data_IF_760895619332
#
_entry.id   IF_760895619332
#
_cell.length_a   1.000
_cell.length_b   1.000
_cell.length_c   1.000
_cell.angle_alpha   90.00
_cell.angle_beta   90.00
_cell.angle_gamma   90.00
#
_symmetry.space_group_name_H-M   'P 1'
#
loop_
_entity.id
_entity.type
_entity.pdbx_description
1 polymer ?
#
# COMPACT_ATOMS: atom_id res chain seq x y z
N UNK A 1 83.89 -5.53 10.28
CA UNK A 1 82.89 -4.90 9.02
C UNK A 1 81.49 -4.76 9.66
N UNK A 2 81.07 -3.21 9.43
CA UNK A 2 79.89 -3.06 10.72
C UNK A 2 78.92 -2.91 9.39
N UNK A 3 77.62 -3.27 9.64
CA UNK A 3 76.70 -3.97 9.35
C UNK A 3 75.96 -2.62 9.13
N UNK A 4 74.98 -2.04 8.73
CA UNK A 4 74.32 -0.97 7.91
C UNK A 4 73.02 -1.59 8.32
N UNK A 5 72.06 -0.91 9.28
CA UNK A 5 70.90 -1.10 9.33
C UNK A 5 70.16 -1.19 8.51
N UNK A 6 69.29 -1.91 8.44
CA UNK A 6 68.01 -1.85 7.29
C UNK A 6 67.16 -0.15 7.39
N UNK A 7 67.06 0.45 8.90
CA UNK A 7 66.51 1.66 9.31
C UNK A 7 67.05 2.65 8.21
N UNK A 8 68.13 2.90 8.11
CA UNK A 8 68.54 3.73 7.38
C UNK A 8 68.75 3.90 5.97
N UNK A 9 68.03 2.85 5.35
CA UNK A 9 67.40 2.62 4.14
C UNK A 9 65.97 2.86 3.55
N UNK A 10 65.39 2.99 4.63
CA UNK A 10 63.91 3.14 4.95
C UNK A 10 63.37 4.53 5.78
N UNK A 11 63.32 5.61 4.41
CA UNK A 11 62.46 6.93 5.51
C UNK A 11 61.18 6.12 6.17
N UNK A 12 60.89 6.50 7.19
CA UNK A 12 59.82 6.57 7.94
C UNK A 12 58.81 7.64 8.00
N UNK A 13 58.06 7.62 6.96
CA UNK A 13 57.22 8.84 6.78
C UNK A 13 56.16 8.53 7.72
N UNK A 14 55.48 9.44 8.88
CA UNK A 14 54.93 9.28 9.77
C UNK A 14 53.50 8.90 9.48
N UNK A 15 53.09 7.52 10.08
CA UNK A 15 51.63 7.18 8.87
C UNK A 15 50.19 7.62 9.45
N UNK A 16 50.74 8.68 9.69
CA UNK A 16 49.62 9.69 10.52
C UNK A 16 48.65 10.82 9.11
N UNK A 17 50.13 11.13 7.86
CA UNK A 17 49.79 11.64 6.89
C UNK A 17 49.24 10.90 5.61
N UNK A 18 49.23 9.27 5.74
CA UNK A 18 49.09 8.48 4.95
C UNK A 18 47.20 8.55 4.68
N UNK A 19 47.35 9.27 3.37
CA UNK A 19 46.05 9.07 3.17
C UNK A 19 46.19 8.05 1.68
N UNK A 20 45.36 7.01 2.38
CA UNK A 20 44.88 5.63 1.26
C UNK A 20 44.65 6.49 -0.13
N UNK A 21 44.73 6.14 -1.52
CA UNK A 21 44.05 6.18 -2.50
C UNK A 21 43.01 5.56 -2.44
N UNK A 22 41.98 6.46 -2.83
CA UNK A 22 40.08 5.81 -2.72
C UNK A 22 40.59 5.00 -4.27
N UNK A 23 40.47 3.89 -3.65
CA UNK A 23 39.67 3.28 -5.32
C UNK A 23 38.83 3.48 -6.13
N UNK A 24 39.45 4.36 -7.47
CA UNK A 24 38.34 4.66 -8.31
C UNK A 24 37.37 4.14 -8.73
N UNK A 25 36.08 4.15 -8.10
CA UNK A 25 34.85 3.97 -8.00
C UNK A 25 34.05 4.10 -9.36
N UNK A 26 34.62 4.96 -10.20
CA UNK A 26 34.18 5.17 -11.74
C UNK A 26 34.30 3.91 -12.98
N UNK A 27 35.01 2.86 -12.53
CA UNK A 27 34.77 1.84 -13.47
C UNK A 27 33.05 1.32 -12.98
N UNK A 28 32.75 1.12 -11.72
CA UNK A 28 31.50 0.52 -11.54
C UNK A 28 30.88 1.78 -11.66
N UNK A 29 30.55 2.64 -11.53
CA UNK A 29 29.78 3.86 -11.96
C UNK A 29 29.23 3.92 -13.69
N UNK A 30 30.42 3.76 -14.42
CA UNK A 30 30.38 3.68 -15.80
C UNK A 30 29.97 2.67 -16.24
N UNK A 31 29.13 1.78 -15.71
CA UNK A 31 28.75 0.12 -16.31
C UNK A 31 27.71 0.25 -16.87
N UNK A 32 27.56 0.01 -18.10
CA UNK A 32 26.30 0.08 -18.46
C UNK A 32 25.65 -1.83 -18.61
N UNK A 33 24.88 -1.78 -18.38
CA UNK A 33 23.97 -3.43 -18.25
C UNK A 33 24.42 -3.93 -20.08
N UNK A 34 24.58 -5.09 -20.07
CA UNK A 34 24.25 -5.36 -21.79
C UNK A 34 23.49 -6.31 -22.20
N UNK A 35 22.48 -6.48 -21.00
CA UNK A 35 21.23 -7.68 -21.10
C UNK A 35 20.03 -6.93 -20.80
N UNK A 36 19.01 -7.15 -21.39
CA UNK A 36 17.65 -6.86 -21.11
C UNK A 36 17.24 -6.90 -19.88
N UNK A 37 17.46 -8.19 -18.98
CA UNK A 37 17.31 -8.60 -17.88
C UNK A 37 18.05 -7.70 -16.85
N UNK A 38 19.25 -7.27 -17.28
CA UNK A 38 20.04 -6.93 -16.32
C UNK A 38 19.65 -5.15 -15.96
N UNK A 39 19.37 -4.61 -17.37
CA UNK A 39 18.19 -3.18 -17.40
C UNK A 39 17.16 -3.04 -16.67
N UNK A 40 16.43 -4.21 -16.92
CA UNK A 40 15.08 -4.07 -15.93
C UNK A 40 15.48 -4.42 -14.55
N UNK A 41 16.32 -4.66 -14.35
CA UNK A 41 17.15 -5.16 -12.33
C UNK A 41 17.67 -3.85 -11.74
N UNK A 42 18.03 -3.00 -12.75
CA UNK A 42 18.55 -1.68 -12.24
C UNK A 42 17.40 -1.08 -12.56
N UNK A 43 16.59 -0.85 -13.55
CA UNK A 43 15.48 -0.04 -13.34
C UNK A 43 14.21 -0.64 -12.11
N UNK A 44 14.22 -1.22 -11.66
CA UNK A 44 13.14 -1.82 -10.57
C UNK A 44 14.28 -1.55 -9.51
N UNK A 45 15.58 -1.41 -9.01
CA UNK A 45 16.39 -1.59 -8.17
C UNK A 45 17.06 -0.18 -7.79
N UNK A 46 16.59 0.68 -8.14
CA UNK A 46 16.69 2.10 -8.16
C UNK A 46 16.53 2.87 -6.74
N UNK A 47 17.71 2.78 -5.86
CA UNK A 47 17.58 3.00 -4.42
C UNK A 47 17.26 4.37 -4.47
N UNK A 48 16.22 5.03 -4.39
CA UNK A 48 16.01 6.49 -4.33
C UNK A 48 16.26 6.82 -2.43
N UNK A 49 17.14 7.56 -2.55
CA UNK A 49 17.62 8.73 -1.47
C UNK A 49 16.87 9.76 -1.38
N UNK A 50 15.44 9.93 -0.42
CA UNK A 50 14.90 10.62 -0.23
C UNK A 50 15.70 11.23 0.97
N UNK A 51 16.28 12.86 1.39
CA UNK A 51 16.89 13.65 2.37
C UNK A 51 15.69 13.69 3.34
N UNK A 52 15.28 12.47 4.01
CA UNK A 52 14.19 12.38 5.09
C UNK A 52 14.93 13.23 6.26
N UNK A 53 14.53 14.59 6.42
CA UNK A 53 14.61 14.76 7.87
C UNK A 53 14.20 13.35 9.02
N UNK A 54 14.64 13.66 10.00
CA UNK A 54 14.61 12.64 10.91
C UNK A 54 12.95 13.12 11.47
N UNK A 55 12.16 12.46 10.63
CA UNK A 55 10.61 12.42 11.15
C UNK A 55 10.65 11.12 11.96
N UNK A 56 10.16 11.76 13.30
CA UNK A 56 10.35 10.62 14.73
C UNK A 56 10.54 9.52 14.24
N UNK A 57 10.99 8.71 14.98
CA UNK A 57 10.53 7.36 15.57
C UNK A 57 8.86 6.60 15.40
N UNK A 58 8.28 7.91 15.90
CA UNK A 58 6.92 7.49 15.55
C UNK A 58 6.18 7.26 14.32
N UNK A 59 7.21 7.01 12.77
CA UNK A 59 6.66 6.39 11.45
C UNK A 59 7.46 5.00 11.23
N UNK A 60 8.67 4.30 12.18
CA UNK A 60 8.62 3.18 11.95
C UNK A 60 8.17 2.18 13.08
N UNK A 61 7.31 2.79 14.12
CA UNK A 61 7.46 1.60 15.22
C UNK A 61 5.79 1.48 15.46
N UNK A 62 4.83 2.55 14.51
CA UNK A 62 3.41 2.63 14.50
C UNK A 62 3.20 1.85 13.48
N UNK A 63 3.03 0.28 13.22
CA UNK A 63 3.05 -0.24 12.16
C UNK A 63 1.35 -0.23 12.32
N UNK A 64 1.00 0.26 10.89
CA UNK A 64 0.28 0.49 9.78
C UNK A 64 0.48 -0.22 8.52
N UNK A 65 0.40 -1.41 7.96
CA UNK A 65 0.87 -1.79 6.87
C UNK A 65 0.33 -0.95 5.77
N UNK A 66 0.84 -0.17 5.22
CA UNK A 66 1.16 1.10 4.21
C UNK A 66 1.31 -0.34 2.76
N UNK A 67 0.21 -1.62 2.85
CA UNK A 67 1.02 -2.04 1.19
C UNK A 67 0.44 -0.70 0.91
N UNK A 68 1.26 -0.57 -0.30
CA UNK A 68 1.80 0.00 -1.98
C UNK A 68 0.61 -0.39 -2.40
N UNK A 69 -0.88 -0.41 -2.78
CA UNK A 69 -1.33 -1.00 -3.38
C UNK A 69 -1.31 0.27 -3.95
N UNK A 70 -0.84 0.54 -5.61
CA UNK A 70 -0.78 0.80 -6.69
C UNK A 70 -2.26 1.86 -6.57
N UNK A 71 -2.85 3.27 -6.04
CA UNK A 71 -3.69 3.46 -6.20
C UNK A 71 -3.87 4.18 -7.42
N UNK A 72 -4.38 3.70 -8.38
CA UNK A 72 -4.53 4.23 -9.28
C UNK A 72 -6.12 4.26 -9.49
N UNK A 73 -6.77 3.75 -8.58
CA UNK A 73 -8.30 4.17 -8.87
C UNK A 73 -9.27 5.08 -8.00
N UNK A 74 -8.32 5.96 -7.50
CA UNK A 74 -8.95 7.08 -6.31
C UNK A 74 -10.20 8.20 -6.86
N UNK A 75 -10.53 7.95 -8.05
CA UNK A 75 -11.16 9.63 -8.96
C UNK A 75 -11.99 9.16 -9.62
N UNK A 76 -12.84 7.55 -9.61
CA UNK A 76 -13.83 7.35 -10.66
C UNK A 76 -15.50 6.98 -10.25
N UNK A 77 -15.26 6.47 -9.32
CA UNK A 77 -16.24 5.95 -9.25
C UNK A 77 -17.57 6.18 -7.33
N UNK A 78 -17.31 7.83 -6.99
CA UNK A 78 -17.91 8.27 -6.00
C UNK A 78 -19.17 8.51 -5.71
N UNK A 79 -19.79 7.99 -7.03
CA UNK A 79 -21.52 8.28 -6.68
C UNK A 79 -22.11 6.80 -7.52
N UNK A 80 -21.44 5.65 -7.03
CA UNK A 80 -22.14 4.35 -6.82
C UNK A 80 -22.36 4.32 -5.74
N UNK A 81 -24.10 4.31 -6.14
CA UNK A 81 -25.02 4.00 -4.61
C UNK A 81 -24.21 2.55 -3.66
N UNK A 82 -24.67 2.98 -2.06
CA UNK A 82 -23.81 1.25 -1.46
C UNK A 82 -24.45 0.07 -1.95
N UNK A 83 -25.80 -0.21 -2.72
CA UNK A 83 -25.95 -1.44 -3.39
C UNK A 83 -24.95 -1.40 -4.54
N UNK A 84 -24.87 -0.99 -5.02
CA UNK A 84 -23.94 -1.11 -6.26
C UNK A 84 -22.37 -1.27 -6.16
N UNK A 85 -21.85 -0.93 -4.48
CA UNK A 85 -20.53 -1.21 -3.62
C UNK A 85 -20.94 -2.90 -3.26
N UNK A 86 -22.17 -3.37 -2.87
CA UNK A 86 -22.66 -4.48 -1.92
C UNK A 86 -22.28 -4.98 -3.12
N UNK A 87 -22.48 -4.91 -4.20
CA UNK A 87 -22.85 -6.26 -5.65
C UNK A 87 -20.84 -6.17 -6.13
N UNK A 88 -20.18 -5.04 -6.10
CA UNK A 88 -18.98 -4.73 -6.33
C UNK A 88 -18.35 -6.24 -5.16
N UNK A 89 -18.49 -5.45 -4.39
CA UNK A 89 -18.17 -6.71 -3.00
C UNK A 89 -18.23 -8.11 -3.23
N UNK A 90 -19.10 -8.65 -3.16
CA UNK A 90 -20.08 -10.02 -3.82
C UNK A 90 -19.14 -10.23 -5.04
N UNK A 91 -19.00 -9.61 -6.33
CA UNK A 91 -18.30 -10.37 -7.50
C UNK A 91 -16.56 -9.93 -6.76
N UNK A 92 -16.04 -9.18 -6.63
CA UNK A 92 -14.58 -9.38 -5.98
C UNK A 92 -14.43 -10.41 -5.11
N UNK A 93 -14.96 -10.96 -4.09
CA UNK A 93 -14.81 -11.91 -3.34
C UNK A 93 -13.85 -11.42 -2.34
N UNK A 94 -14.58 -10.05 -1.66
CA UNK A 94 -13.14 -9.90 -0.97
C UNK A 94 -14.08 -8.79 0.15
N UNK A 95 -13.52 -8.08 0.96
CA UNK A 95 -14.18 -7.42 1.86
C UNK A 95 -13.83 -5.72 1.73
N UNK A 96 -14.04 -5.24 1.54
CA UNK A 96 -14.75 -3.93 1.45
C UNK A 96 -14.90 -2.52 2.26
N UNK A 97 -14.23 -1.68 2.32
CA UNK A 97 -14.83 -0.21 3.03
C UNK A 97 -16.03 0.41 1.98
N UNK A 98 -17.20 0.59 2.74
CA UNK A 98 -18.49 1.11 2.07
C UNK A 98 -18.35 2.42 2.98
N UNK A 99 -18.62 3.67 2.05
CA UNK A 99 -18.38 5.01 2.38
C UNK A 99 -20.50 5.22 2.11
N UNK A 100 -20.80 6.04 3.24
CA UNK A 100 -22.20 6.03 3.36
C UNK A 100 -22.58 7.79 3.08
N UNK A 101 -23.89 7.77 3.09
CA UNK A 101 -24.10 9.44 2.44
C UNK A 101 -24.04 10.57 3.58
N UNK A 102 -24.13 9.43 5.00
CA UNK A 102 -23.79 10.07 6.05
C UNK A 102 -21.96 10.38 6.23
N UNK A 103 -21.40 9.81 5.47
CA UNK A 103 -19.91 10.00 5.74
C UNK A 103 -19.15 9.35 6.68
N UNK A 104 -20.06 8.24 7.36
CA UNK A 104 -19.38 7.33 8.14
C UNK A 104 -19.13 5.93 7.22
N UNK A 105 -18.20 5.51 7.43
CA UNK A 105 -17.54 4.05 6.40
C UNK A 105 -17.50 3.08 7.28
N UNK A 106 -17.95 1.70 6.54
CA UNK A 106 -18.12 0.54 7.85
C UNK A 106 -17.01 -0.57 6.64
N UNK A 107 -16.58 -1.76 6.72
CA UNK A 107 -16.13 -2.64 6.06
C UNK A 107 -17.19 -3.75 6.60
N UNK A 108 -17.33 -4.43 5.19
CA UNK A 108 -18.63 -5.07 4.79
C UNK A 108 -17.53 -6.22 4.17
N UNK A 109 -18.20 -7.56 4.71
CA UNK A 109 -17.07 -8.59 4.23
C UNK A 109 -18.40 -9.33 2.94
N UNK A 110 -17.58 -10.62 2.08
CA UNK A 110 -18.41 -11.08 0.60
C UNK A 110 -19.69 -11.52 1.72
N UNK A 111 -19.41 -11.90 2.39
CA UNK A 111 -21.05 -13.07 3.40
C UNK A 111 -22.46 -11.72 3.41
N UNK A 112 -21.91 -11.00 4.38
CA UNK A 112 -22.86 -10.34 4.43
C UNK A 112 -23.33 -9.56 3.45
N UNK A 113 -22.69 -8.47 2.18
CA UNK A 113 -22.76 -8.44 0.97
C UNK A 113 -23.70 -9.36 0.17
N UNK A 114 -23.39 -10.79 0.14
CA UNK A 114 -24.15 -11.46 -0.67
C UNK A 114 -25.45 -11.95 -0.13
N UNK A 115 -25.43 -12.11 1.05
CA UNK A 115 -27.02 -11.70 1.95
C UNK A 115 -28.02 -10.96 1.58
N UNK A 116 -27.10 -9.46 1.88
CA UNK A 116 -27.76 -7.96 1.30
C UNK A 116 -28.70 -8.41 0.32
N UNK A 117 -27.46 -8.23 -1.03
CA UNK A 117 -28.23 -8.01 -2.34
C UNK A 117 -29.07 -9.17 -2.27
N UNK A 118 -28.83 -10.52 -2.14
CA UNK A 118 -30.01 -11.79 -2.43
C UNK A 118 -31.06 -11.58 -2.07
N UNK A 119 -31.07 -11.09 -0.48
CA UNK A 119 -32.46 -10.75 -0.18
C UNK A 119 -32.98 -9.78 -0.84
N UNK A 120 -32.36 -8.69 -1.28
CA UNK A 120 -32.74 -7.26 -1.90
C UNK A 120 -33.09 -7.79 -3.12
N UNK A 121 -32.75 -8.96 -3.83
CA UNK A 121 -33.34 -8.82 -5.31
C UNK A 121 -34.20 -10.39 -4.70
N UNK A 122 -34.29 -10.89 -4.15
CA UNK A 122 -35.47 -12.49 -4.34
C UNK A 122 -36.84 -11.72 -3.14
N UNK A 123 -36.31 -11.19 -1.92
CA UNK A 123 -37.59 -11.13 -0.79
C UNK A 123 -38.30 -9.67 -0.82
N UNK A 124 -37.18 -8.44 -2.07
CA UNK A 124 -38.42 -7.45 -2.22
C UNK A 124 -38.96 -7.16 -3.20
N UNK A 125 -40.08 -7.84 -3.28
CA UNK A 125 -40.59 -7.68 -4.73
C UNK A 125 -41.34 -6.75 -5.20
N UNK A 126 -41.79 -5.41 -3.82
CA UNK A 126 -42.72 -4.33 -4.51
C UNK A 126 -41.98 -3.13 -4.09
N UNK A 127 -42.23 -2.09 -4.92
CA UNK A 127 -41.28 -1.39 -5.82
C UNK A 127 -41.33 -0.04 -4.48
N UNK A 128 -42.26 0.06 -3.92
CA UNK A 128 -42.25 0.83 -2.71
C UNK A 128 -40.85 1.07 -1.81
N UNK A 129 -41.11 -0.55 -1.56
CA UNK A 129 -40.14 -1.01 -0.46
C UNK A 129 -38.59 -1.18 -0.92
N UNK A 130 -38.91 -1.45 -1.91
CA UNK A 130 -37.48 -1.65 -2.51
C UNK A 130 -36.63 -0.27 -2.29
N UNK A 131 -36.95 1.20 -2.89
CA UNK A 131 -36.87 2.48 -2.67
C UNK A 131 -36.50 2.88 -1.27
N UNK A 132 -37.22 1.98 -0.20
CA UNK A 132 -37.38 2.84 0.87
C UNK A 132 -36.07 1.70 1.37
N UNK A 133 -35.53 0.67 1.09
CA UNK A 133 -34.52 -0.18 1.86
C UNK A 133 -33.26 0.40 0.85
N UNK A 134 -33.43 0.92 -0.81
CA UNK A 134 -31.99 1.82 -1.23
C UNK A 134 -31.72 2.89 0.05
N UNK A 135 -32.45 3.81 0.15
CA UNK A 135 -32.85 4.54 0.89
C UNK A 135 -32.12 4.49 2.47
N UNK A 136 -32.64 3.47 3.19
CA UNK A 136 -32.03 2.67 4.24
C UNK A 136 -31.07 2.71 3.98
N UNK A 137 -30.23 1.71 3.19
CA UNK A 137 -28.81 1.18 2.59
C UNK A 137 -27.80 2.78 2.82
N UNK A 138 -28.36 3.63 1.89
CA UNK A 138 -27.49 4.77 1.28
C UNK A 138 -27.51 5.99 3.38
N UNK A 139 -28.76 6.21 4.12
CA UNK A 139 -28.66 6.54 4.84
C UNK A 139 -27.31 6.30 6.12
N UNK A 140 -27.42 5.21 5.70
CA UNK A 140 -25.81 4.96 7.15
C UNK A 140 -25.93 3.49 7.40
N UNK A 141 -25.01 3.06 8.56
CA UNK A 141 -24.41 2.11 8.93
C UNK A 141 -25.65 1.31 9.69
N UNK A 142 -26.20 2.00 10.44
CA UNK A 142 -27.29 2.02 11.48
C UNK A 142 -28.60 1.41 10.86
N UNK A 143 -28.68 1.62 8.86
CA UNK A 143 -29.53 1.69 7.83
C UNK A 143 -29.37 0.16 7.63
N UNK A 144 -28.15 0.12 7.08
CA UNK A 144 -27.56 -1.22 6.78
C UNK A 144 -27.88 -2.53 7.50
N UNK A 145 -27.39 -2.22 9.28
CA UNK A 145 -27.54 -2.96 10.24
C UNK A 145 -28.75 -3.82 10.29
N UNK A 146 -29.58 -2.43 10.74
CA UNK A 146 -31.52 -3.02 10.32
C UNK A 146 -31.80 -3.85 9.16
N UNK A 147 -31.37 -3.31 7.54
CA UNK A 147 -31.74 -4.03 6.49
C UNK A 147 -31.38 -5.28 6.83
N UNK A 148 -29.69 -5.83 7.08
CA UNK A 148 -28.88 -6.76 8.00
C UNK A 148 -30.06 -8.06 8.69
N UNK A 149 -30.83 -7.27 9.76
CA UNK A 149 -31.51 -7.79 11.20
C UNK A 149 -32.68 -8.35 10.39
N UNK A 150 -33.39 -7.56 9.53
CA UNK A 150 -34.53 -7.82 9.24
C UNK A 150 -34.36 -9.20 8.12
N UNK A 151 -33.02 -9.16 7.46
CA UNK A 151 -32.96 -9.72 6.67
C UNK A 151 -32.14 -11.04 7.10
N UNK A 152 -31.77 -11.25 8.63
CA UNK A 152 -31.64 -12.29 9.42
C UNK A 152 -32.70 -13.22 10.02
N UNK A 153 -33.21 -12.45 10.07
CA UNK A 153 -34.35 -12.57 11.35
C UNK A 153 -35.47 -13.42 10.73
N UNK A 154 -35.39 -13.73 9.58
CA UNK A 154 -36.74 -13.92 8.97
C UNK A 154 -36.35 -15.51 8.15
#
# INVERSE_FOLDING_TARGET
MRLQKFSNFIGEADAKDYVAPKDSDDEVIKYKPRSKGEEEFVAKHKVTKSDAEPRGQDHIFNGSIKEEVEVEDEKKKLDEGVLDTLRKIVKDKQAQKIKFKNGKQMMIDMQTANMITKSFDKRIKKADTKAKVEKLLDSGPEGLMKVLDIMQNN
#
